data_IF_136915039137
#
_entry.id   IF_136915039137
#
_cell.length_a   1.000
_cell.length_b   1.000
_cell.length_c   1.000
_cell.angle_alpha   90.00
_cell.angle_beta   90.00
_cell.angle_gamma   90.00
#
_symmetry.space_group_name_H-M   'P 1'
#
loop_
_entity.id
_entity.type
_entity.pdbx_description
1 polymer ?
#
# COMPACT_ATOMS: atom_id res chain seq x y z
N UNK A 1 -1.02 -18.76 14.03
CA UNK A 1 -1.00 -18.28 12.53
C UNK A 1 -1.03 -16.92 12.69
N UNK A 2 -0.83 -15.89 12.68
CA UNK A 2 -1.17 -14.44 12.94
C UNK A 2 -1.33 -13.98 11.30
N UNK A 3 -2.89 -14.13 10.78
CA UNK A 3 -3.27 -13.65 10.02
C UNK A 3 -3.48 -11.78 9.89
N UNK A 4 -2.17 -11.48 9.17
CA UNK A 4 -1.80 -10.18 9.20
C UNK A 4 -2.77 -9.87 7.93
N UNK A 5 -4.02 -9.34 8.48
CA UNK A 5 -4.75 -8.08 7.44
C UNK A 5 -3.86 -7.05 6.98
N UNK A 6 -2.84 -6.94 6.49
CA UNK A 6 -2.03 -6.00 6.43
C UNK A 6 -2.06 -5.46 4.47
N UNK A 7 -3.27 -4.38 4.40
CA UNK A 7 -3.22 -4.17 3.23
C UNK A 7 -1.93 -3.52 2.70
N UNK A 8 -1.17 -4.48 2.13
CA UNK A 8 0.41 -4.40 1.27
C UNK A 8 0.19 -3.11 0.25
N UNK A 9 1.05 -2.76 0.21
CA UNK A 9 1.36 -1.43 -0.95
C UNK A 9 0.70 -2.57 -2.12
N UNK A 10 0.70 -3.56 -2.64
CA UNK A 10 0.32 -4.38 -3.82
C UNK A 10 -1.13 -4.26 -3.71
N UNK A 11 -1.55 -4.65 -2.89
CA UNK A 11 -3.10 -4.91 -2.40
C UNK A 11 -3.79 -3.77 -2.41
N UNK A 12 -3.18 -2.18 -1.87
CA UNK A 12 -3.80 -0.87 -2.23
C UNK A 12 -3.86 -0.66 -4.02
N UNK A 13 -2.85 -0.49 -4.58
CA UNK A 13 -2.63 -0.36 -5.65
C UNK A 13 -3.29 -1.13 -6.68
N UNK A 14 -3.58 -2.33 -6.67
CA UNK A 14 -4.23 -3.60 -6.85
C UNK A 14 -5.85 -3.15 -7.32
N UNK A 15 -6.18 -2.68 -5.91
CA UNK A 15 -7.85 -2.59 -5.79
C UNK A 15 -7.81 -1.02 -6.12
N UNK A 16 -7.38 0.20 -5.71
CA UNK A 16 -7.40 1.21 -6.82
C UNK A 16 -7.74 0.87 -8.19
N UNK A 17 -6.37 0.55 -8.97
CA UNK A 17 -6.14 -0.05 -10.55
C UNK A 17 -7.77 -0.50 -10.84
N UNK A 18 -8.48 -1.34 -10.23
CA UNK A 18 -9.29 -2.19 -10.04
C UNK A 18 -11.04 -1.47 -9.86
N UNK A 19 -10.75 -0.40 -9.20
CA UNK A 19 -11.87 0.57 -8.81
C UNK A 19 -11.89 1.45 -9.63
N UNK A 20 -11.04 1.83 -10.13
CA UNK A 20 -11.27 3.09 -11.73
C UNK A 20 -11.53 2.24 -12.87
N UNK A 21 -10.87 0.60 -13.45
CA UNK A 21 -11.51 -0.15 -14.38
C UNK A 21 -10.04 -0.32 -15.55
N UNK A 22 -8.79 0.21 -14.65
CA UNK A 22 -7.92 0.77 -15.14
C UNK A 22 -7.14 -1.03 -15.65
N UNK A 23 -6.55 -0.75 -16.81
CA UNK A 23 -5.41 -2.06 -16.86
C UNK A 23 -4.21 -1.74 -16.25
N UNK A 24 -3.21 -2.53 -16.13
CA UNK A 24 -1.95 -2.41 -15.80
C UNK A 24 -1.42 -1.83 -16.96
N UNK A 25 -1.10 -2.15 -18.50
CA UNK A 25 -0.80 -1.36 -19.16
C UNK A 25 -1.37 0.27 -19.16
N UNK A 26 -2.62 0.64 -19.28
CA UNK A 26 -2.90 1.65 -19.15
C UNK A 26 -2.28 2.29 -17.49
N UNK A 27 -2.35 2.42 -16.66
CA UNK A 27 -1.76 2.55 -15.46
C UNK A 27 0.12 2.86 -16.15
N UNK A 28 0.58 2.15 -16.34
CA UNK A 28 1.70 2.17 -17.10
C UNK A 28 2.11 3.64 -18.09
N UNK A 29 1.47 3.61 -19.00
CA UNK A 29 1.38 4.27 -20.00
C UNK A 29 0.64 5.91 -19.09
N UNK A 30 -0.06 6.08 -18.02
CA UNK A 30 -0.53 7.50 -17.31
C UNK A 30 0.78 7.39 -16.22
N UNK A 31 1.26 6.45 -15.75
CA UNK A 31 2.47 7.17 -14.75
C UNK A 31 3.59 7.36 -15.50
N UNK A 32 3.88 6.60 -16.59
CA UNK A 32 5.67 6.28 -16.81
C UNK A 32 6.12 5.33 -16.36
N UNK A 33 5.42 4.44 -15.35
CA UNK A 33 6.54 3.32 -14.77
C UNK A 33 6.25 1.85 -15.84
N UNK A 34 6.98 1.29 -15.71
CA UNK A 34 6.88 -0.14 -16.89
C UNK A 34 5.49 -1.18 -16.43
N UNK A 35 4.92 -1.35 -16.96
CA UNK A 35 3.59 -2.51 -16.88
C UNK A 35 4.28 -3.67 -15.88
N UNK A 36 5.51 -4.42 -16.29
CA UNK A 36 6.23 -4.94 -15.25
C UNK A 36 6.40 -4.97 -14.03
N UNK A 37 6.70 -3.60 -13.24
CA UNK A 37 7.17 -3.27 -12.60
C UNK A 37 5.75 -3.44 -11.72
N UNK A 38 4.71 -2.57 -12.57
CA UNK A 38 3.32 -2.41 -11.61
C UNK A 38 3.35 -3.79 -11.29
N UNK A 39 3.24 -4.48 -12.17
CA UNK A 39 2.69 -5.81 -12.19
C UNK A 39 3.75 -6.79 -10.86
N UNK A 40 4.58 -6.24 -10.93
CA UNK A 40 5.76 -7.07 -9.33
C UNK A 40 5.49 -6.62 -8.54
N UNK A 41 5.05 -5.42 -8.35
CA UNK A 41 4.44 -4.49 -7.24
C UNK A 41 3.33 -5.39 -6.56
N UNK A 42 2.59 -5.19 -7.52
CA UNK A 42 0.94 -6.07 -7.01
C UNK A 42 0.79 -7.36 -6.77
N UNK A 43 1.85 -8.27 -7.11
CA UNK A 43 2.16 -9.06 -6.80
C UNK A 43 3.09 -9.57 -5.57
N UNK A 44 4.01 -8.36 -4.82
CA UNK A 44 5.21 -8.58 -4.16
C UNK A 44 6.06 -8.85 -4.31
N UNK A 45 6.81 -8.98 -5.60
CA UNK A 45 7.57 -9.66 -5.71
C UNK A 45 8.77 -8.26 -6.20
N UNK A 46 8.23 -7.30 -6.00
CA UNK A 46 8.98 -5.72 -6.18
C UNK A 46 8.69 -4.66 -5.26
N UNK A 47 9.61 -4.41 -4.24
CA UNK A 47 9.45 -2.96 -3.62
C UNK A 47 9.67 -1.56 -4.42
N UNK A 48 8.18 -1.22 -4.57
CA UNK A 48 8.55 0.15 -5.62
C UNK A 48 9.63 1.40 -4.40
N UNK A 49 9.93 2.25 -5.09
CA UNK A 49 10.49 3.77 -5.01
C UNK A 49 10.20 4.58 -4.57
N UNK A 50 10.52 5.75 -4.63
CA UNK A 50 9.76 6.77 -3.79
C UNK A 50 9.02 7.40 -5.09
N UNK A 51 9.55 7.52 -6.56
CA UNK A 51 9.42 8.17 -7.69
C UNK A 51 8.42 7.03 -8.23
N UNK A 52 8.20 6.06 -8.20
CA UNK A 52 7.40 4.99 -8.19
C UNK A 52 6.11 4.93 -7.48
N UNK A 53 6.09 5.06 -6.39
CA UNK A 53 5.14 5.60 -5.97
C UNK A 53 4.31 6.93 -5.46
N UNK A 54 4.85 8.29 -5.83
CA UNK A 54 4.30 9.21 -6.34
C UNK A 54 3.80 8.95 -7.84
N UNK A 55 4.61 8.12 -8.65
CA UNK A 55 3.82 8.80 -10.36
C UNK A 55 2.80 7.30 -10.02
N UNK A 56 2.48 6.42 -9.32
CA UNK A 56 1.59 5.47 -9.05
C UNK A 56 0.48 5.94 -8.25
N UNK A 57 0.49 6.46 -7.32
CA UNK A 57 0.00 7.54 -6.86
C UNK A 57 -1.25 8.84 -7.34
N UNK A 58 -0.43 9.29 -8.05
CA UNK A 58 -0.52 10.43 -8.89
C UNK A 58 -1.72 10.05 -9.94
N UNK A 59 -1.46 8.93 -10.57
CA UNK A 59 -2.46 8.06 -11.86
C UNK A 59 -3.55 6.96 -10.67
N UNK A 60 -3.60 6.88 -9.90
CA UNK A 60 -4.74 5.95 -9.26
C UNK A 60 -5.18 6.87 -7.92
N UNK A 61 -5.17 8.37 -8.25
CA UNK A 61 -5.85 9.38 -7.20
C UNK A 61 -6.17 8.71 -6.01
N UNK A 62 -4.17 8.52 -5.69
CA UNK A 62 -4.58 8.11 -4.00
C UNK A 62 -3.14 9.14 -3.45
N UNK A 63 -3.25 9.25 -2.30
CA UNK A 63 -2.07 9.80 -1.08
C UNK A 63 -0.42 9.24 -1.42
N UNK A 64 0.29 9.97 -1.90
CA UNK A 64 1.53 9.14 -2.05
C UNK A 64 2.17 9.15 -0.81
N UNK A 65 1.92 10.05 0.20
CA UNK A 65 2.71 10.05 1.43
C UNK A 65 2.46 8.35 2.10
N UNK A 66 0.82 8.63 2.33
CA UNK A 66 0.72 7.34 2.98
C UNK A 66 0.99 6.23 2.49
N UNK A 67 0.71 6.14 0.77
CA UNK A 67 1.08 5.03 0.39
C UNK A 67 2.40 4.35 0.42
N UNK A 68 3.53 5.74 0.70
CA UNK A 68 5.16 5.71 0.91
C UNK A 68 5.07 5.14 1.76
N UNK A 69 5.09 5.43 3.37
CA UNK A 69 4.99 4.85 4.44
C UNK A 69 4.45 3.45 4.78
N UNK A 70 3.22 2.98 4.15
CA UNK A 70 2.87 1.70 3.31
C UNK A 70 4.08 0.92 2.88
N UNK A 71 4.73 1.72 2.02
CA UNK A 71 5.38 0.76 1.29
C UNK A 71 7.15 0.87 1.55
N UNK A 72 7.34 1.14 2.69
CA UNK A 72 8.27 1.40 3.50
C UNK A 72 8.50 0.96 4.93
N UNK A 73 7.59 0.40 5.51
CA UNK A 73 6.85 -0.50 6.61
C UNK A 73 7.36 0.44 7.41
N UNK A 74 6.76 1.87 6.99
CA UNK A 74 7.24 2.83 8.30
C UNK A 74 6.29 3.42 9.19
N UNK A 75 5.28 2.68 9.09
CA UNK A 75 3.88 2.47 10.04
C UNK A 75 3.67 1.90 10.92
N UNK A 76 3.78 2.08 12.07
CA UNK A 76 3.59 1.30 13.43
C UNK A 76 2.64 1.89 14.21
N UNK A 77 1.76 1.24 14.57
CA UNK A 77 0.44 1.35 16.09
C UNK A 77 1.04 2.32 16.73
N UNK A 78 0.39 3.88 17.00
CA UNK A 78 0.79 4.12 18.16
C UNK A 78 0.75 3.22 19.65
N UNK A 79 2.03 3.03 20.52
CA UNK A 79 1.38 2.40 21.32
C UNK A 79 0.85 2.30 22.31
N UNK A 80 -0.56 2.19 22.43
CA UNK A 80 -1.54 2.46 23.59
C UNK A 80 -1.10 2.24 24.71
N UNK A 81 -0.90 3.10 25.49
CA UNK A 81 -0.65 2.84 27.09
C UNK A 81 -1.39 1.96 27.75
N UNK A 82 -0.91 0.35 28.20
CA UNK A 82 -2.15 -0.40 28.37
C UNK A 82 -2.41 0.45 29.89
N UNK A 83 -3.58 0.52 30.24
CA UNK A 83 -3.51 0.49 31.47
C UNK A 83 -4.59 -0.45 32.12
N UNK A 84 -3.23 -1.21 32.79
CA UNK A 84 -4.20 -2.18 33.46
C UNK A 84 -5.05 -1.70 34.43
N UNK A 85 -6.40 -2.16 34.22
CA UNK A 85 -7.33 -1.41 35.50
C UNK A 85 -7.40 -3.10 35.96
N UNK A 86 -7.07 -3.22 37.60
CA UNK A 86 -7.59 -4.35 38.12
C UNK A 86 -8.74 -4.55 38.84
N UNK A 87 -9.66 -3.92 38.14
CA UNK A 87 -10.66 -3.64 38.65
C UNK A 87 -11.70 -4.43 37.30
N UNK A 88 -11.02 -4.85 36.25
CA UNK A 88 -12.06 -6.08 35.67
C UNK A 88 -10.96 -7.36 35.29
N UNK A 89 -10.92 -7.60 36.50
CA UNK A 89 -10.55 -9.08 36.97
C UNK A 89 -11.69 -9.77 37.32
N UNK A 90 -12.11 -10.68 37.06
CA UNK A 90 -13.46 -11.67 37.42
C UNK A 90 -13.16 -12.69 38.20
#
# INVERSE_FOLDING_TARGET
MAFILEDEFGDIIAKARRGLGLTVGRVAAESGVMAKNISQMENYTKKPNRDEVDKIASTLQLDSNKLNAIATESWSPNTIATKYDPALEV
#
